data_IF_455390472587
#
_entry.id   IF_455390472587
#
_cell.length_a   1.000
_cell.length_b   1.000
_cell.length_c   1.000
_cell.angle_alpha   90.00
_cell.angle_beta   90.00
_cell.angle_gamma   90.00
#
_symmetry.space_group_name_H-M   'P 1'
#
loop_
_entity.id
_entity.type
_entity.pdbx_description
1 polymer ?
#
# COMPACT_ATOMS: atom_id res chain seq x y z
N UNK A 1 0.21 -18.73 -21.31
CA UNK A 1 -0.54 -17.06 -20.99
C UNK A 1 -0.47 -16.52 -22.33
N UNK A 2 -1.31 -15.95 -22.92
CA UNK A 2 -1.04 -15.35 -24.31
C UNK A 2 -0.57 -14.15 -23.60
N UNK A 3 -0.75 -13.31 -22.93
CA UNK A 3 0.19 -12.01 -22.21
C UNK A 3 1.34 -12.10 -21.81
N UNK A 4 2.29 -13.55 -21.38
CA UNK A 4 3.47 -13.35 -20.93
C UNK A 4 4.53 -14.03 -21.88
N UNK A 5 3.95 -14.81 -22.89
CA UNK A 5 4.98 -15.53 -23.69
C UNK A 5 5.93 -13.96 -24.11
N UNK A 6 5.85 -12.93 -24.81
CA UNK A 6 6.54 -12.17 -25.10
C UNK A 6 7.53 -11.21 -24.16
N UNK A 7 7.69 -12.19 -23.14
CA UNK A 7 8.77 -11.53 -21.65
C UNK A 7 9.80 -11.88 -22.16
N UNK A 8 10.96 -11.51 -21.83
CA UNK A 8 12.43 -11.49 -22.77
C UNK A 8 12.90 -13.02 -22.22
N UNK A 9 12.48 -13.18 -20.88
CA UNK A 9 13.40 -14.57 -20.18
C UNK A 9 12.28 -15.91 -20.57
N UNK A 10 11.17 -15.85 -20.83
CA UNK A 10 10.46 -17.01 -21.65
C UNK A 10 10.80 -16.78 -23.23
N UNK A 11 11.15 -15.63 -23.88
CA UNK A 11 11.82 -16.11 -25.41
C UNK A 11 13.50 -16.46 -25.35
N UNK A 12 13.86 -16.06 -24.09
CA UNK A 12 15.15 -16.59 -24.04
C UNK A 12 16.10 -15.98 -24.70
N UNK A 13 15.88 -14.71 -24.89
CA UNK A 13 16.60 -13.42 -25.15
C UNK A 13 17.54 -13.28 -23.95
N UNK A 14 17.46 -13.06 -22.92
CA UNK A 14 18.09 -13.18 -21.47
C UNK A 14 18.41 -14.27 -20.99
N UNK A 15 19.64 -14.79 -20.35
CA UNK A 15 19.88 -15.84 -19.86
C UNK A 15 19.48 -15.99 -18.23
N UNK A 16 19.13 -17.21 -17.88
CA UNK A 16 18.52 -16.85 -16.60
C UNK A 16 19.60 -17.03 -15.45
N UNK A 17 20.61 -17.26 -15.85
CA UNK A 17 21.77 -16.78 -14.65
C UNK A 17 22.49 -15.12 -14.88
N UNK A 18 22.50 -14.50 -15.87
CA UNK A 18 22.20 -12.87 -16.18
C UNK A 18 21.21 -12.78 -15.28
N UNK A 19 20.07 -12.65 -15.34
CA UNK A 19 18.48 -12.50 -14.78
C UNK A 19 18.81 -12.30 -13.34
N UNK A 20 19.78 -13.47 -12.42
CA UNK A 20 19.84 -13.96 -11.16
C UNK A 20 20.82 -13.24 -10.71
N UNK A 21 22.23 -12.95 -11.35
CA UNK A 21 23.28 -12.08 -10.68
C UNK A 21 22.85 -10.81 -10.85
N UNK A 22 21.58 -10.03 -12.12
CA UNK A 22 21.29 -8.73 -12.43
C UNK A 22 20.18 -8.34 -11.21
N UNK A 23 19.11 -9.73 -10.31
CA UNK A 23 18.28 -9.28 -9.14
C UNK A 23 19.22 -9.80 -7.93
N UNK A 24 20.38 -10.08 -8.00
CA UNK A 24 21.23 -9.80 -6.61
C UNK A 24 22.14 -9.02 -6.17
N UNK A 25 22.64 -8.78 -7.44
CA UNK A 25 23.06 -7.11 -7.59
C UNK A 25 22.44 -6.08 -7.03
N UNK A 26 21.36 -5.84 -8.23
CA UNK A 26 20.28 -4.51 -7.48
C UNK A 26 19.46 -4.80 -6.20
N UNK A 27 19.74 -5.89 -5.60
CA UNK A 27 19.00 -6.21 -4.53
C UNK A 27 19.76 -5.91 -3.29
N UNK A 28 20.95 -6.69 -3.72
CA UNK A 28 22.38 -5.44 -2.49
C UNK A 28 21.92 -4.71 -2.88
N UNK A 29 22.68 -3.74 -3.77
CA UNK A 29 22.91 -2.40 -4.11
C UNK A 29 21.73 -1.56 -3.57
N UNK A 30 20.28 -1.54 -4.09
CA UNK A 30 19.01 -1.24 -3.11
C UNK A 30 19.17 -1.09 -1.68
N UNK A 31 19.17 -2.28 -0.98
CA UNK A 31 19.07 -2.31 -0.06
C UNK A 31 20.39 -1.73 0.65
N UNK A 32 21.61 -1.70 0.43
CA UNK A 32 22.54 -0.82 0.93
C UNK A 32 22.10 0.52 1.00
N UNK A 33 21.62 1.31 -0.57
CA UNK A 33 21.49 2.62 -0.56
C UNK A 33 20.77 2.91 0.25
N UNK A 34 19.49 2.32 0.60
CA UNK A 34 18.61 2.28 2.01
C UNK A 34 19.27 2.50 3.25
N UNK A 35 20.24 1.61 3.74
CA UNK A 35 20.96 1.07 4.89
C UNK A 35 21.84 2.48 5.14
N UNK A 36 22.07 3.07 3.95
CA UNK A 36 23.60 3.82 4.42
C UNK A 36 22.51 5.56 4.02
N UNK A 37 21.53 5.64 3.16
CA UNK A 37 20.95 6.80 2.64
C UNK A 37 19.33 7.40 3.19
N UNK A 38 18.91 6.06 4.09
CA UNK A 38 17.71 6.37 4.42
C UNK A 38 17.76 5.63 6.58
N UNK A 39 17.98 4.55 6.40
CA UNK A 39 18.38 4.37 7.97
C UNK A 39 17.84 2.55 7.89
N UNK A 40 18.68 1.91 8.86
CA UNK A 40 18.62 0.72 8.95
C UNK A 40 17.08 -0.14 8.61
N UNK A 41 16.18 0.57 9.63
CA UNK A 41 14.80 -0.07 9.72
C UNK A 41 13.94 -0.26 8.35
N UNK A 42 14.26 1.05 7.08
CA UNK A 42 13.66 1.29 5.78
C UNK A 42 14.48 -0.13 5.32
N UNK A 43 15.45 -0.36 5.38
CA UNK A 43 16.93 -0.76 5.01
C UNK A 43 16.45 -2.80 5.41
N UNK A 44 16.18 -3.25 6.40
CA UNK A 44 15.21 -4.21 6.81
C UNK A 44 13.80 -4.74 6.37
N UNK A 45 13.07 -4.05 6.18
CA UNK A 45 11.48 -3.65 5.58
C UNK A 45 12.06 -4.35 4.42
N UNK A 46 12.26 -3.36 3.47
CA UNK A 46 13.29 -3.11 2.17
C UNK A 46 13.35 -5.04 1.65
N UNK A 47 14.46 -5.56 2.57
CA UNK A 47 15.05 -6.93 2.45
C UNK A 47 14.02 -7.72 2.77
N UNK A 48 13.54 -7.73 3.65
CA UNK A 48 12.54 -8.55 4.14
C UNK A 48 11.09 -8.58 2.91
N UNK A 49 10.38 -7.24 2.30
CA UNK A 49 9.86 -7.51 1.69
C UNK A 49 10.26 -7.81 0.17
N UNK A 50 11.62 -7.67 -0.24
CA UNK A 50 12.43 -8.87 -1.63
C UNK A 50 12.22 -10.32 -0.74
N UNK A 51 12.44 -10.38 -0.28
CA UNK A 51 12.36 -11.91 0.80
C UNK A 51 11.15 -12.80 0.15
N UNK A 52 9.85 -11.49 1.25
CA UNK A 52 9.04 -11.93 1.38
C UNK A 52 8.09 -12.01 -0.26
N UNK A 53 8.18 -11.04 -1.33
CA UNK A 53 7.53 -10.99 -2.68
C UNK A 53 8.80 -12.58 -3.13
N UNK A 54 9.52 -12.77 -3.37
CA UNK A 54 10.58 -13.43 -4.28
C UNK A 54 9.90 -15.19 -3.70
N UNK A 55 10.50 -15.38 -2.50
CA UNK A 55 10.54 -16.71 -2.08
C UNK A 55 9.13 -17.44 -1.08
N UNK A 56 8.43 -16.35 -0.86
CA UNK A 56 6.87 -16.79 -0.30
C UNK A 56 5.81 -16.27 -1.18
N UNK A 57 5.44 -15.02 -1.38
CA UNK A 57 4.27 -14.84 -2.57
C UNK A 57 4.66 -15.64 -3.80
N UNK A 58 5.70 -15.46 -4.53
CA UNK A 58 5.75 -15.86 -5.76
C UNK A 58 5.28 -17.45 -5.93
N UNK A 59 6.03 -18.39 -5.39
CA UNK A 59 5.52 -19.54 -5.11
C UNK A 59 4.01 -20.02 -4.79
N UNK A 60 3.73 -19.29 -3.37
CA UNK A 60 2.18 -19.16 -3.26
C UNK A 60 1.11 -19.25 -4.34
N UNK A 61 1.00 -18.59 -5.22
CA UNK A 61 0.29 -18.45 -6.20
C UNK A 61 0.28 -19.41 -7.02
N UNK A 62 1.13 -20.82 -6.99
CA UNK A 62 0.73 -22.34 -7.50
C UNK A 62 0.32 -23.17 -6.98
N UNK A 63 0.30 -22.30 -5.14
CA UNK A 63 0.21 -23.47 -4.18
C UNK A 63 -1.20 -23.53 -3.75
N UNK A 64 -1.69 -22.48 -3.13
CA UNK A 64 -2.49 -21.69 -2.28
C UNK A 64 -3.33 -20.69 -2.71
N UNK A 65 -4.88 -20.00 -2.57
CA UNK A 65 -5.56 -19.24 -2.81
C UNK A 65 -5.15 -17.58 -1.90
N UNK A 66 -4.26 -17.94 -0.90
CA UNK A 66 -3.92 -17.00 0.25
C UNK A 66 -3.18 -16.21 -0.31
N UNK A 67 -2.43 -16.63 -1.40
CA UNK A 67 -1.22 -15.68 -2.51
C UNK A 67 -2.13 -14.36 -2.54
N UNK A 68 -2.99 -13.59 -2.72
CA UNK A 68 -3.20 -12.68 -2.90
C UNK A 68 -3.28 -11.52 -1.41
N UNK A 69 -3.78 -12.17 -0.53
CA UNK A 69 -3.39 -11.80 1.47
C UNK A 69 -1.92 -11.33 1.33
N UNK A 70 -1.01 -12.41 1.14
CA UNK A 70 0.19 -12.44 1.08
C UNK A 70 0.95 -11.45 0.28
N UNK A 71 0.40 -11.62 -1.16
CA UNK A 71 1.31 -10.03 -1.90
C UNK A 71 0.32 -8.75 -1.74
N UNK A 72 -0.45 -9.11 -0.79
CA UNK A 72 -1.20 -7.60 -0.01
C UNK A 72 -0.51 -6.95 1.01
N UNK A 73 0.18 -8.05 1.81
CA UNK A 73 1.26 -7.49 2.44
C UNK A 73 2.20 -6.82 1.81
N UNK A 74 2.58 -7.96 0.88
CA UNK A 74 3.88 -7.15 -0.07
C UNK A 74 4.06 -5.69 -0.59
N UNK A 75 2.62 -5.43 -0.85
CA UNK A 75 1.88 -4.02 -1.20
C UNK A 75 1.76 -3.11 -0.06
N UNK A 76 1.62 -3.24 1.30
CA UNK A 76 1.79 -2.39 2.72
C UNK A 76 3.00 -1.92 2.92
N UNK A 77 4.10 -2.77 2.52
CA UNK A 77 5.21 -2.74 2.92
C UNK A 77 5.81 -1.25 2.82
N UNK A 78 5.48 -0.81 1.25
CA UNK A 78 6.13 0.40 0.87
C UNK A 78 5.63 1.36 1.03
N UNK A 79 4.22 1.84 1.98
CA UNK A 79 4.21 2.92 2.59
C UNK A 79 4.76 2.92 3.87
N UNK A 80 4.81 1.84 4.58
CA UNK A 80 5.65 1.90 5.67
C UNK A 80 6.93 1.79 5.99
N UNK A 81 7.85 1.48 4.95
CA UNK A 81 9.17 2.25 4.10
C UNK A 81 9.13 3.75 4.07
N UNK A 82 8.25 4.14 3.63
CA UNK A 82 7.74 5.72 3.42
C UNK A 82 7.99 6.26 4.80
N UNK A 83 7.02 6.06 5.76
CA UNK A 83 6.80 6.69 6.92
C UNK A 83 8.03 6.37 7.64
N UNK A 84 8.60 5.09 7.84
CA UNK A 84 10.13 5.17 8.17
C UNK A 84 10.69 6.07 8.25
N UNK A 85 11.27 6.19 6.83
CA UNK A 85 11.94 6.89 5.46
C UNK A 85 11.51 8.59 6.20
N UNK A 86 10.38 9.07 6.31
CA UNK A 86 10.16 10.16 6.90
C UNK A 86 10.06 10.79 8.36
N UNK A 87 10.07 9.30 9.30
CA UNK A 87 9.91 9.77 10.44
C UNK A 87 11.44 10.07 11.34
N UNK A 88 12.15 8.97 10.47
CA UNK A 88 13.52 9.13 11.21
C UNK A 88 14.28 10.53 11.19
N UNK A 89 13.80 11.47 10.23
CA UNK A 89 14.36 12.84 10.23
C UNK A 89 13.72 13.64 11.81
N UNK A 90 12.77 13.34 12.36
CA UNK A 90 12.55 13.49 13.58
C UNK A 90 13.02 12.81 15.13
N UNK A 91 13.26 11.36 14.89
CA UNK A 91 13.51 10.32 15.86
C UNK A 91 14.17 10.96 17.07
N UNK A 92 14.20 10.75 18.22
CA UNK A 92 14.92 11.26 19.21
C UNK A 92 16.19 10.37 19.67
N UNK A 93 15.82 9.05 18.83
CA UNK A 93 16.88 8.12 19.50
C UNK A 93 18.42 8.48 18.41
N UNK A 94 19.47 8.51 19.52
CA UNK A 94 20.96 8.87 18.55
C UNK A 94 21.26 7.69 18.11
N UNK A 95 21.40 7.49 16.86
CA UNK A 95 21.59 6.60 16.23
C UNK A 95 23.47 6.40 15.71
N UNK A 96 23.84 6.82 16.82
CA UNK A 96 25.03 6.83 17.03
C UNK A 96 25.54 5.40 17.92
N UNK A 97 24.01 5.07 18.94
CA UNK A 97 24.75 3.86 19.69
C UNK A 97 23.35 2.82 19.88
N UNK A 98 22.03 3.25 19.62
CA UNK A 98 21.35 2.46 19.59
C UNK A 98 21.44 1.32 18.65
N UNK A 99 20.53 0.36 19.05
CA UNK A 99 20.54 -0.94 18.40
C UNK A 99 19.31 -1.08 17.52
N UNK A 100 19.85 -1.59 16.20
CA UNK A 100 18.56 -1.47 15.48
C UNK A 100 16.95 -1.98 15.94
N UNK A 101 17.31 -2.61 16.95
CA UNK A 101 15.33 -2.98 17.52
C UNK A 101 14.88 -1.63 18.58
N UNK A 102 15.79 -0.92 18.51
CA UNK A 102 15.03 0.53 19.34
C UNK A 102 14.51 1.35 18.21
N UNK A 103 15.65 1.44 17.54
CA UNK A 103 15.37 2.08 16.57
C UNK A 103 13.93 1.54 15.37
N UNK A 104 13.74 0.67 15.08
CA UNK A 104 12.63 -0.30 14.69
C UNK A 104 11.30 -0.32 15.44
N UNK A 105 11.11 -0.14 16.34
CA UNK A 105 10.48 0.18 17.85
C UNK A 105 10.05 1.64 17.95
N UNK A 106 11.07 2.49 17.88
CA UNK A 106 10.51 4.08 17.59
C UNK A 106 9.77 4.25 16.36
N UNK A 107 10.14 3.45 15.43
CA UNK A 107 9.52 4.48 13.81
C UNK A 107 8.80 3.50 14.06
N UNK A 108 7.90 2.35 14.31
CA UNK A 108 6.94 1.75 13.63
C UNK A 108 6.19 1.38 15.00
N UNK A 109 6.36 0.77 16.15
CA UNK A 109 5.51 0.68 17.53
C UNK A 109 5.37 1.97 17.76
N UNK A 110 5.23 3.73 18.12
CA UNK A 110 5.22 4.45 18.68
C UNK A 110 3.68 4.94 18.44
N UNK A 111 2.97 5.67 18.90
CA UNK A 111 1.31 5.86 18.97
C UNK A 111 1.99 6.67 17.59
N UNK A 112 2.91 7.67 16.97
CA UNK A 112 3.20 8.35 15.81
C UNK A 112 3.20 7.66 14.50
N UNK A 113 3.18 6.30 14.90
CA UNK A 113 3.74 5.88 13.93
C UNK A 113 1.99 4.83 13.13
N UNK A 114 1.19 4.81 13.78
CA UNK A 114 -0.48 4.75 13.67
C UNK A 114 -0.53 5.46 11.97
N UNK A 115 -0.33 6.47 11.70
CA UNK A 115 -0.75 6.79 10.39
C UNK A 115 0.54 6.14 9.45
N UNK A 116 1.40 5.33 9.71
CA UNK A 116 2.12 4.99 8.82
C UNK A 116 1.18 3.58 8.44
N UNK A 117 0.43 2.86 9.44
CA UNK A 117 -0.09 1.62 9.38
C UNK A 117 -1.28 2.00 8.53
N UNK A 118 -2.29 2.93 8.98
CA UNK A 118 -3.11 3.37 8.71
C UNK A 118 -2.77 3.66 6.57
N UNK A 119 -1.87 3.70 6.42
CA UNK A 119 -1.83 4.02 4.97
C UNK A 119 -1.29 2.45 4.47
N UNK A 120 -0.62 1.96 4.88
CA UNK A 120 -0.62 0.62 4.86
C UNK A 120 -1.44 -0.08 4.52
N UNK A 121 -2.65 0.18 5.65
CA UNK A 121 -4.22 -0.52 5.44
C UNK A 121 -4.56 -0.03 4.63
N UNK A 122 -4.35 0.77 4.28
CA UNK A 122 -5.26 1.31 3.02
C UNK A 122 -4.68 1.03 1.64
N UNK A 123 -3.54 0.70 1.74
CA UNK A 123 -2.91 0.34 0.60
C UNK A 123 -3.40 -1.32 0.12
N UNK A 124 -3.07 -2.49 1.51
CA UNK A 124 -3.40 -3.25 1.63
C UNK A 124 -4.77 -3.82 1.28
N UNK A 125 -5.75 -2.88 2.11
CA UNK A 125 -7.55 -3.23 1.47
C UNK A 125 -7.46 -2.94 0.29
N UNK A 126 -7.10 -1.87 -0.75
CA UNK A 126 -6.90 -1.48 -1.56
C UNK A 126 -6.73 -2.72 -3.06
N UNK A 127 -6.14 -3.31 -2.69
CA UNK A 127 -5.47 -4.49 -3.65
C UNK A 127 -6.87 -5.71 -3.92
N UNK A 128 -7.75 -5.66 -2.90
CA UNK A 128 -8.55 -6.68 -3.28
C UNK A 128 -9.57 -6.58 -4.17
N UNK A 129 -10.44 -5.52 -4.54
CA UNK A 129 -11.18 -5.02 -5.47
C UNK A 129 -10.15 -4.75 -6.42
N UNK A 130 -9.04 -4.39 -6.48
CA UNK A 130 -8.45 -3.92 -7.74
C UNK A 130 -7.78 -5.25 -8.61
N UNK A 131 -7.34 -6.38 -7.41
CA UNK A 131 -6.02 -7.43 -7.95
C UNK A 131 -7.64 -8.37 -8.54
N UNK A 132 -8.61 -8.91 -7.64
CA UNK A 132 -9.84 -9.41 -7.70
C UNK A 132 -10.67 -9.19 -9.39
N UNK A 133 -10.69 -7.79 -9.32
CA UNK A 133 -11.65 -7.64 -10.38
C UNK A 133 -10.97 -7.87 -11.91
N UNK A 134 -9.31 -7.03 -11.85
CA UNK A 134 -8.98 -7.18 -13.11
C UNK A 134 -8.40 -9.02 -13.41
N UNK A 135 -8.30 -10.03 -12.48
CA UNK A 135 -7.91 -11.44 -12.96
C UNK A 135 -9.19 -12.11 -12.55
N UNK A 136 -10.57 -11.62 -12.96
CA UNK A 136 -11.61 -11.90 -13.23
C UNK A 136 -11.58 -11.92 -14.29
N UNK A 137 -11.61 -11.52 -15.41
CA UNK A 137 -11.15 -11.27 -16.90
C UNK A 137 -10.51 -12.49 -17.55
N UNK A 138 -8.92 -12.77 -17.03
CA UNK A 138 -8.12 -13.86 -17.50
C UNK A 138 -8.21 -15.15 -16.08
N UNK A 139 -8.83 -15.25 -15.57
CA UNK A 139 -9.27 -16.78 -14.61
C UNK A 139 -8.86 -17.58 -15.54
N UNK A 140 -9.28 -17.74 -16.58
CA UNK A 140 -9.34 -19.31 -17.17
C UNK A 140 -8.03 -19.63 -17.87
N UNK A 141 -7.01 -18.26 -18.03
CA UNK A 141 -6.09 -18.48 -18.72
C UNK A 141 -4.90 -18.56 -17.29
N UNK A 142 -5.22 -18.30 -16.07
CA UNK A 142 -4.43 -18.68 -14.54
C UNK A 142 -4.77 -20.06 -14.41
N UNK A 143 -6.00 -20.55 -14.98
CA UNK A 143 -6.41 -22.06 -14.23
C UNK A 143 -5.69 -22.79 -15.11
N UNK A 144 -5.88 -22.26 -16.59
CA UNK A 144 -5.29 -23.33 -17.69
C UNK A 144 -2.92 -23.18 -16.99
N UNK A 145 -2.98 -22.03 -16.58
CA UNK A 145 -1.61 -22.17 -16.43
C UNK A 145 -0.85 -22.38 -15.32
N UNK A 146 -1.59 -23.44 -14.26
CA UNK A 146 -1.81 -24.06 -12.96
C UNK A 146 -1.74 -22.73 -11.82
N UNK A 147 -2.51 -21.88 -12.02
CA UNK A 147 -2.51 -20.39 -11.07
C UNK A 147 -3.39 -21.42 -9.92
N UNK A 148 -3.35 -21.16 -8.68
CA UNK A 148 -4.46 -21.33 -7.77
C UNK A 148 -4.99 -19.85 -7.23
N UNK A 149 -5.65 -18.70 -8.26
CA UNK A 149 -6.31 -17.32 -7.55
C UNK A 149 -7.34 -17.60 -7.11
N UNK A 150 -7.88 -17.07 -5.86
CA UNK A 150 -8.86 -16.98 -5.55
C UNK A 150 -10.17 -16.45 -6.76
N UNK A 151 -9.78 -15.70 -7.65
CA UNK A 151 -10.75 -15.78 -8.83
C UNK A 151 -11.02 -16.76 -10.16
N UNK A 152 -10.26 -17.50 -10.06
CA UNK A 152 -9.77 -18.91 -10.69
C UNK A 152 -10.40 -20.22 -10.17
N UNK A 153 -10.63 -20.31 -8.51
CA UNK A 153 -11.08 -21.11 -7.60
C UNK A 153 -12.64 -21.21 -6.92
N UNK A 154 -12.60 -19.53 -6.97
CA UNK A 154 -14.10 -19.09 -6.39
C UNK A 154 -14.25 -17.62 -6.80
N UNK A 155 -15.00 -17.22 -7.72
CA UNK A 155 -15.44 -16.21 -7.88
C UNK A 155 -16.23 -15.34 -7.00
N UNK A 156 -17.48 -16.12 -6.06
CA UNK A 156 -18.21 -15.22 -5.08
C UNK A 156 -17.04 -15.16 -4.26
N UNK A 157 -16.69 -15.89 -3.94
CA UNK A 157 -15.95 -15.63 -2.39
C UNK A 157 -15.03 -14.18 -2.50
N UNK A 158 -13.97 -13.93 -3.97
CA UNK A 158 -13.34 -12.79 -4.16
C UNK A 158 -14.49 -11.85 -4.30
N UNK A 159 -15.55 -11.96 -5.03
CA UNK A 159 -16.30 -10.51 -4.97
C UNK A 159 -16.86 -10.29 -3.34
N UNK A 160 -16.66 -11.69 -2.46
CA UNK A 160 -17.39 -11.13 -1.04
C UNK A 160 -16.01 -9.67 -0.76
N UNK A 161 -14.86 -10.73 -1.05
CA UNK A 161 -13.88 -10.62 -0.24
C UNK A 161 -13.52 -8.90 -1.03
N UNK A 162 -14.03 -8.70 -2.08
CA UNK A 162 -13.49 -7.28 -3.10
C UNK A 162 -14.60 -6.17 -1.75
N UNK A 163 -15.40 -6.74 -1.66
CA UNK A 163 -16.94 -6.14 -1.48
C UNK A 163 -16.48 -5.87 0.65
N UNK A 164 -15.90 -6.55 1.38
CA UNK A 164 -15.40 -6.34 2.62
C UNK A 164 -14.48 -5.25 2.67
N UNK A 165 -13.31 -5.74 1.65
CA UNK A 165 -12.25 -4.87 1.96
C UNK A 165 -12.43 -3.35 1.31
N UNK A 166 -13.76 -2.87 0.21
CA UNK A 166 -14.13 -2.11 0.08
C UNK A 166 -14.90 -0.98 1.21
N UNK A 167 -15.58 -2.13 1.73
CA UNK A 167 -16.20 -1.23 3.02
C UNK A 167 -15.14 -0.67 4.46
N UNK A 168 -13.90 -2.08 4.42
CA UNK A 168 -12.74 -1.35 5.20
C UNK A 168 -12.23 -0.35 5.03
N UNK A 169 -12.18 0.26 3.45
CA UNK A 169 -11.57 1.59 3.42
C UNK A 169 -12.32 2.82 4.15
N UNK A 170 -13.39 2.84 4.66
CA UNK A 170 -13.96 3.77 5.07
C UNK A 170 -13.44 3.80 6.91
N UNK A 171 -13.38 2.84 7.85
CA UNK A 171 -13.33 3.22 8.94
C UNK A 171 -11.60 3.55 8.50
N UNK A 172 -10.33 2.65 7.31
CA UNK A 172 -9.45 3.62 7.83
C UNK A 172 -9.10 4.71 7.15
N UNK A 173 -10.01 5.24 6.30
CA UNK A 173 -9.51 6.88 6.18
C UNK A 173 -10.38 7.73 7.17
N UNK A 174 -11.53 7.22 8.13
CA UNK A 174 -11.94 7.98 9.63
C UNK A 174 -10.97 7.98 9.84
N UNK A 175 -9.99 6.87 10.44
CA UNK A 175 -8.77 6.75 11.24
C UNK A 175 -7.88 7.79 11.04
N UNK A 176 -7.38 8.05 9.33
CA UNK A 176 -6.63 8.90 9.25
C UNK A 176 -6.73 10.65 9.59
N UNK A 177 -8.30 10.71 9.54
CA UNK A 177 -8.73 11.87 10.26
C UNK A 177 -8.48 11.85 11.80
N UNK A 178 -8.88 10.82 12.67
CA UNK A 178 -8.70 10.52 14.00
C UNK A 178 -7.72 10.48 14.64
N UNK A 179 -6.88 10.18 14.30
CA UNK A 179 -4.98 10.57 14.75
C UNK A 179 -4.45 11.73 13.86
N UNK A 180 -5.14 12.85 13.83
CA UNK A 180 -4.92 13.38 13.27
C UNK A 180 -3.29 13.90 12.07
N UNK A 181 -3.63 12.57 11.32
CA UNK A 181 -2.73 12.80 10.11
C UNK A 181 -3.79 13.58 8.61
N UNK A 182 -4.91 13.64 8.84
CA UNK A 182 -5.42 14.55 8.20
C UNK A 182 -6.78 15.19 8.56
N UNK A 183 -7.05 16.25 7.82
CA UNK A 183 -8.32 17.42 8.85
C UNK A 183 -9.54 16.56 8.79
N UNK A 184 -10.77 16.70 9.78
CA UNK A 184 -11.88 15.85 9.50
C UNK A 184 -12.60 16.19 7.91
N UNK A 185 -12.15 17.67 7.34
CA UNK A 185 -13.11 17.59 5.86
C UNK A 185 -13.13 16.16 5.21
N UNK A 186 -11.29 15.41 5.54
CA UNK A 186 -10.67 14.34 4.55
C UNK A 186 -12.24 13.54 4.33
N UNK A 187 -12.25 12.77 6.05
CA UNK A 187 -13.39 12.11 5.99
C UNK A 187 -14.25 12.36 5.24
N UNK A 188 -15.24 13.41 4.57
CA UNK A 188 -16.23 13.96 4.10
C UNK A 188 -15.50 13.54 2.46
N UNK A 189 -14.53 13.81 2.18
CA UNK A 189 -14.27 14.12 0.83
C UNK A 189 -13.87 12.40 0.41
N UNK A 190 -12.73 11.61 1.55
CA UNK A 190 -12.43 9.98 1.10
C UNK A 190 -14.06 9.32 1.13
N UNK A 191 -14.92 9.72 1.86
CA UNK A 191 -16.47 8.84 1.79
C UNK A 191 -17.12 8.81 0.88
N UNK A 192 -16.82 10.06 -0.25
CA UNK A 192 -17.36 9.94 -1.60
C UNK A 192 -16.85 9.21 -2.58
N UNK A 193 -15.43 8.92 -2.32
CA UNK A 193 -14.69 8.27 -3.25
C UNK A 193 -14.76 6.90 -2.88
N UNK A 194 -14.79 6.79 -1.50
CA UNK A 194 -15.03 4.97 -1.27
C UNK A 194 -16.26 4.77 -1.60
N UNK A 195 -17.30 5.68 -1.54
CA UNK A 195 -18.88 5.13 -1.48
C UNK A 195 -18.99 4.78 -3.52
N UNK A 196 -17.91 5.49 -3.80
CA UNK A 196 -18.14 5.23 -5.33
C UNK A 196 -17.25 4.02 -5.60
N UNK A 197 -16.35 3.45 -5.07
CA UNK A 197 -15.72 2.01 -5.16
C UNK A 197 -17.06 1.30 -4.45
N UNK A 198 -17.38 1.47 -3.63
CA UNK A 198 -17.73 0.50 -3.08
C UNK A 198 -19.30 -0.13 -3.66
N UNK A 199 -20.20 0.94 -4.42
CA UNK A 199 -20.45 0.72 -5.30
C UNK A 199 -20.34 0.04 -6.97
N UNK A 200 -19.19 -0.02 -6.87
CA UNK A 200 -18.90 -0.77 -7.99
C UNK A 200 -18.72 -2.27 -7.79
N UNK A 201 -18.28 -2.22 -6.33
CA UNK A 201 -17.71 -3.50 -5.50
C UNK A 201 -19.23 -4.49 -5.40
N UNK A 202 -19.88 -3.44 -4.65
CA UNK A 202 -21.84 -4.06 -4.68
C UNK A 202 -22.13 -5.03 -6.44
N UNK A 203 -22.01 -3.83 -7.06
CA UNK A 203 -22.09 -4.54 -8.67
C UNK A 203 -21.86 -5.71 -8.89
N UNK A 204 -20.24 -5.46 -9.01
CA UNK A 204 -19.52 -6.84 -8.83
C UNK A 204 -19.78 -8.02 -8.23
N UNK A 205 -20.00 -7.91 -6.89
CA UNK A 205 -20.68 -9.01 -6.26
C UNK A 205 -22.03 -9.77 -6.80
N UNK A 206 -22.95 -8.67 -7.01
CA UNK A 206 -24.35 -9.25 -7.28
C UNK A 206 -24.49 -9.31 -8.75
N UNK A 207 -23.68 -8.80 -9.51
CA UNK A 207 -23.57 -9.79 -10.67
C UNK A 207 -22.25 -10.74 -11.35
N UNK A 208 -21.74 -11.21 -10.05
CA UNK A 208 -20.41 -12.16 -10.12
C UNK A 208 -19.56 -11.80 -11.25
N UNK A 209 -18.95 -10.55 -11.28
CA UNK A 209 -18.33 -10.13 -12.35
C UNK A 209 -18.98 -10.55 -13.65
N UNK A 210 -19.76 -10.26 -13.96
CA UNK A 210 -20.48 -10.11 -15.46
C UNK A 210 -21.35 -8.71 -15.70
N UNK A 211 -21.69 -8.60 -16.88
CA UNK A 211 -21.56 -7.52 -17.46
C UNK A 211 -21.23 -5.87 -17.41
N UNK A 212 -19.72 -6.49 -17.47
CA UNK A 212 -18.61 -5.54 -17.49
C UNK A 212 -18.16 -4.67 -15.93
N UNK A 213 -19.20 -5.71 -14.91
CA UNK A 213 -18.74 -5.37 -13.25
C UNK A 213 -17.41 -5.30 -13.03
N UNK A 214 -16.78 -6.31 -13.70
CA UNK A 214 -15.01 -6.69 -13.08
C UNK A 214 -14.60 -5.07 -13.90
N UNK A 215 -14.96 -4.72 -14.73
CA UNK A 215 -14.04 -3.72 -15.79
C UNK A 215 -14.25 -2.49 -15.11
N UNK A 216 -15.83 -2.33 -14.71
CA UNK A 216 -16.12 -1.24 -14.27
C UNK A 216 -15.29 -0.85 -12.51
N UNK A 217 -15.06 -1.84 -11.63
CA UNK A 217 -14.54 -1.93 -10.47
C UNK A 217 -13.20 -2.11 -10.63
N UNK A 218 -12.71 -2.13 -11.52
CA UNK A 218 -11.04 -2.09 -11.90
C UNK A 218 -10.52 -0.67 -12.16
N UNK A 219 -11.57 -0.11 -13.01
CA UNK A 219 -11.53 1.50 -13.28
C UNK A 219 -11.82 2.40 -11.95
N UNK A 220 -12.46 1.96 -11.42
CA UNK A 220 -12.90 2.63 -10.11
C UNK A 220 -11.76 2.21 -8.87
N UNK A 221 -11.21 1.42 -9.21
CA UNK A 221 -10.31 1.04 -8.19
C UNK A 221 -8.77 2.14 -8.77
N UNK A 222 -8.62 1.92 -10.01
CA UNK A 222 -7.29 2.54 -10.46
C UNK A 222 -7.69 4.08 -10.07
N UNK A 223 -8.92 4.98 -10.24
CA UNK A 223 -9.13 6.10 -10.26
C UNK A 223 -9.21 6.86 -8.33
N UNK A 224 -9.45 5.31 -7.24
CA UNK A 224 -9.88 5.95 -6.28
C UNK A 224 -8.53 6.12 -5.50
N UNK A 225 -7.52 5.20 -5.73
CA UNK A 225 -6.29 5.60 -5.10
C UNK A 225 -5.64 6.47 -4.77
N UNK A 226 -5.16 6.83 -6.20
CA UNK A 226 -4.63 8.07 -6.33
C UNK A 226 -5.47 9.58 -6.17
N UNK A 227 -6.70 9.36 -5.98
CA UNK A 227 -7.96 10.98 -5.92
C UNK A 227 -7.70 10.35 -4.36
N UNK A 228 -7.49 9.64 -3.25
CA UNK A 228 -7.72 9.23 -1.70
C UNK A 228 -6.12 9.99 -1.38
N UNK A 229 -5.23 9.65 -2.01
CA UNK A 229 -4.08 10.21 -1.92
C UNK A 229 -3.61 11.10 -1.96
N UNK A 230 -3.99 11.87 -3.64
CA UNK A 230 -4.11 13.40 -3.44
C UNK A 230 -5.05 14.13 -2.22
N UNK A 231 -5.86 14.06 -1.77
CA UNK A 231 -6.84 14.08 -1.05
C UNK A 231 -5.97 14.30 0.08
N UNK A 232 -5.43 13.10 0.90
CA UNK A 232 -5.02 13.35 1.65
C UNK A 232 -3.64 14.23 2.13
N UNK A 233 -2.99 13.99 0.87
CA UNK A 233 -1.97 15.53 0.75
C UNK A 233 -2.25 16.50 0.78
N UNK A 234 -3.70 17.19 0.30
CA UNK A 234 -4.21 18.47 -0.11
C UNK A 234 -5.22 19.15 1.27
N UNK A 235 -5.36 17.69 2.05
CA UNK A 235 -6.01 18.19 3.60
C UNK A 235 -5.32 17.68 4.71
N UNK A 236 -3.66 17.37 4.41
CA UNK A 236 -2.73 17.47 5.35
C UNK A 236 -3.31 18.23 6.81
N UNK A 237 -3.24 17.66 7.78
CA UNK A 237 -3.61 18.36 9.27
C UNK A 237 -2.36 19.78 8.81
N UNK A 238 -3.62 21.10 9.23
CA UNK A 238 -2.86 22.38 9.32
C UNK A 238 -2.42 23.04 8.36
N UNK A 239 -2.49 22.11 7.14
CA UNK A 239 -2.40 22.98 5.92
C UNK A 239 -2.60 23.72 5.59
N UNK A 240 -3.96 24.10 5.44
CA UNK A 240 -4.90 25.49 5.02
C UNK A 240 -4.30 26.81 6.13
N UNK A 241 -4.35 26.05 7.58
CA UNK A 241 -4.05 27.35 8.04
C UNK A 241 -2.76 27.97 7.90
N UNK A 242 -1.74 26.74 7.87
CA UNK A 242 -0.52 27.37 7.29
C UNK A 242 -0.59 28.31 6.11
N UNK A 243 -1.30 27.90 5.14
CA UNK A 243 -1.30 28.85 4.16
C UNK A 243 -2.31 29.96 4.23
N UNK A 244 -3.20 29.75 4.76
CA UNK A 244 -3.75 30.75 5.38
C UNK A 244 -3.21 32.24 6.16
N UNK A 245 -2.49 31.92 7.09
CA UNK A 245 -1.26 32.61 7.58
C UNK A 245 -0.14 33.18 7.10
N UNK A 246 -0.07 32.43 6.33
CA UNK A 246 1.10 33.06 4.97
C UNK A 246 0.81 33.84 3.97
N UNK A 247 -0.75 33.65 3.40
CA UNK A 247 -1.37 34.89 2.81
C UNK A 247 -1.67 35.78 3.14
N UNK A 248 -2.09 36.11 4.30
CA UNK A 248 -2.38 36.71 5.33
C UNK A 248 -1.24 37.82 5.68
N UNK A 249 -0.07 37.06 5.87
CA UNK A 249 1.36 37.97 5.97
C UNK A 249 1.83 38.03 7.69
N UNK A 250 0.95 37.54 8.35
CA UNK A 250 1.02 36.56 9.68
C UNK A 250 2.50 36.07 9.58
N UNK A 251 3.60 36.55 9.88
CA UNK A 251 4.52 35.79 10.16
C UNK A 251 4.99 34.76 11.28
N UNK A 252 5.17 33.80 11.02
CA UNK A 252 5.84 32.41 11.65
C UNK A 252 5.71 32.87 13.09
N UNK A 253 5.16 33.55 14.05
CA UNK A 253 5.71 33.54 15.45
C UNK A 253 5.92 32.30 15.48
N UNK A 254 6.87 31.53 16.24
CA UNK A 254 7.35 30.90 16.93
C UNK A 254 6.18 30.46 18.07
N UNK A 255 5.58 28.84 17.48
CA UNK A 255 4.70 28.59 18.54
C UNK A 255 5.46 28.07 19.46
N UNK A 256 6.06 29.54 20.95
CA UNK A 256 6.46 28.40 21.96
C UNK A 256 5.85 27.48 22.59
N UNK A 257 7.00 26.28 22.59
CA UNK A 257 6.70 25.38 23.38
C UNK A 257 5.43 25.48 24.59
N UNK A 258 4.12 25.18 24.64
CA UNK A 258 3.44 25.13 25.93
C UNK A 258 4.29 23.61 26.54
N UNK A 259 5.45 23.87 27.24
CA UNK A 259 5.95 23.34 28.35
C UNK A 259 4.74 24.18 29.86
N UNK A 260 3.25 23.35 29.72
CA UNK A 260 2.77 23.77 30.52
C UNK A 260 1.31 23.31 30.92
N UNK A 261 1.31 21.78 31.53
CA UNK A 261 0.15 21.64 32.03
C UNK A 261 0.85 20.44 32.44
N UNK A 262 0.72 20.28 33.89
CA UNK A 262 0.45 19.15 34.71
C UNK A 262 1.48 17.53 34.78
#
# INVERSE_FOLDING_TARGET
>A
MSRTQNRPLVRGLISQRSALLFAILTGCLGVGVLWYGVNPTTAILGAGNLGLYAFVYTPLKRLHPVNTWVGAVVGAVPPLMGWCAAASQYSVTDSSNSSIWEESKDLLLTEQAIGGWLIAALLFAWQFPHFFALSHNVRHEYATAGYKMLTSSNTAMAARVSLRYSLAMFPICIGLSYYDVTDTAFMATSSVVNAWMLREAIKFWRLHGDKGSARALFWASVWQLPIVLVLAMVQKKGLWERLWRSINGEGDSEELWDDEDG
#
